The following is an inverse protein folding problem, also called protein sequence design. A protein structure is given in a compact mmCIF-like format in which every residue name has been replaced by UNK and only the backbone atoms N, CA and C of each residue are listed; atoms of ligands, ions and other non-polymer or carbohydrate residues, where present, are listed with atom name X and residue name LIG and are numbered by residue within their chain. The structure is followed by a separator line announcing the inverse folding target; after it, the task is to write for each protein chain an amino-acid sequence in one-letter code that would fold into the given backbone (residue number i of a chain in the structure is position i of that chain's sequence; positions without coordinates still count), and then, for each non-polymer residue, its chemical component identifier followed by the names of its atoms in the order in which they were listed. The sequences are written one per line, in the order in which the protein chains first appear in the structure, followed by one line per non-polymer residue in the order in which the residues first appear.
data_IF_880644306302
#
_entry.id   IF_880644306302
#
_cell.length_a   1.000
_cell.length_b   1.000
_cell.length_c   1.000
_cell.angle_alpha   90.00
_cell.angle_beta   90.00
_cell.angle_gamma   90.00
#
_symmetry.space_group_name_H-M   'P 1'
#
loop_
_entity.id
_entity.type
_entity.pdbx_description
1 polymer ?
#
# COMPACT_ATOMS: atom_id res chain seq x y z
N UNK A 1 39.28 54.05 18.00
CA UNK A 1 38.63 53.01 18.66
C UNK A 1 37.99 52.41 16.99
N UNK A 2 38.32 51.41 16.65
CA UNK A 2 37.96 51.02 15.62
C UNK A 2 36.78 49.93 15.58
N UNK A 3 35.79 50.57 15.26
CA UNK A 3 34.35 49.33 15.52
C UNK A 3 34.74 48.13 14.45
N UNK A 4 34.58 47.18 15.09
CA UNK A 4 34.69 46.13 14.77
C UNK A 4 33.40 45.21 14.33
N UNK A 5 32.74 46.05 13.52
CA UNK A 5 31.53 45.91 12.86
C UNK A 5 30.97 44.13 12.70
N UNK A 6 31.91 43.29 12.36
CA UNK A 6 32.19 41.73 11.97
C UNK A 6 31.63 40.88 13.54
N UNK A 7 32.30 41.36 14.65
CA UNK A 7 31.97 40.82 15.81
C UNK A 7 30.59 40.81 16.63
N UNK A 8 30.03 41.58 15.91
CA UNK A 8 28.12 41.88 15.98
C UNK A 8 27.48 41.08 15.30
N UNK A 9 28.27 40.78 13.61
CA UNK A 9 27.09 40.74 12.49
C UNK A 9 27.34 39.01 12.11
N UNK A 10 28.72 38.54 12.78
CA UNK A 10 28.82 37.17 12.49
C UNK A 10 27.87 36.22 13.57
N UNK A 11 28.03 36.87 14.70
CA UNK A 11 26.56 35.93 15.95
C UNK A 11 25.39 36.12 15.67
N UNK A 12 25.32 37.22 14.96
CA UNK A 12 23.77 37.66 14.04
C UNK A 12 23.61 36.51 13.18
N UNK A 13 24.27 36.39 12.21
CA UNK A 13 23.94 35.84 10.67
C UNK A 13 24.05 34.56 11.98
N UNK A 14 25.21 33.97 12.36
CA UNK A 14 25.14 32.22 13.03
C UNK A 14 23.78 32.27 13.54
N UNK A 15 23.26 32.97 14.42
CA UNK A 15 22.01 32.84 15.16
C UNK A 15 20.51 33.15 13.79
N UNK A 16 20.61 33.56 13.35
CA UNK A 16 19.16 33.41 11.87
C UNK A 16 19.67 32.10 10.98
N UNK A 17 20.88 31.62 10.48
CA UNK A 17 20.96 30.42 10.09
C UNK A 17 20.98 29.13 11.15
N UNK A 18 21.09 29.32 11.76
CA UNK A 18 20.87 28.51 12.76
C UNK A 18 19.44 28.58 12.95
N UNK A 19 18.66 29.34 13.47
CA UNK A 19 17.24 29.63 13.16
C UNK A 19 16.36 29.16 12.14
N UNK A 20 17.09 29.73 10.54
CA UNK A 20 16.06 28.97 9.57
C UNK A 20 16.82 27.61 9.32
N UNK A 21 17.89 27.64 9.45
CA UNK A 21 18.15 25.99 9.69
C UNK A 21 16.91 25.01 10.54
N UNK A 22 16.93 25.15 11.81
CA UNK A 22 15.69 24.50 12.36
C UNK A 22 14.59 24.66 12.23
N UNK A 23 14.29 25.60 11.93
CA UNK A 23 12.80 25.87 11.28
C UNK A 23 12.81 24.97 9.81
N UNK A 24 13.68 24.68 9.01
CA UNK A 24 13.39 23.57 7.94
C UNK A 24 13.22 22.67 8.64
N UNK A 25 14.16 22.27 9.16
CA UNK A 25 14.07 21.12 9.45
C UNK A 25 12.99 20.44 10.72
N UNK A 26 12.59 21.40 11.14
CA UNK A 26 11.37 21.24 11.97
C UNK A 26 10.22 21.08 11.21
N UNK A 27 9.75 21.84 10.14
CA UNK A 27 8.76 22.01 9.22
C UNK A 27 8.80 20.08 8.51
N UNK A 28 10.04 20.03 8.06
CA UNK A 28 10.32 18.94 7.29
C UNK A 28 9.96 17.65 8.43
N UNK A 29 10.17 17.29 9.61
CA UNK A 29 9.81 16.38 10.75
C UNK A 29 8.10 16.92 10.81
N UNK A 30 7.70 18.15 11.15
CA UNK A 30 5.97 17.81 11.13
C UNK A 30 5.20 16.84 9.59
N UNK A 31 5.96 17.14 8.48
CA UNK A 31 5.71 16.95 7.38
C UNK A 31 5.41 15.61 7.51
N UNK A 32 6.76 15.46 7.66
CA UNK A 32 7.27 13.79 7.54
C UNK A 32 6.34 12.94 8.61
N UNK A 33 6.08 13.48 9.58
CA UNK A 33 4.88 12.99 10.63
C UNK A 33 3.75 13.12 10.45
N UNK A 34 2.90 13.99 9.68
CA UNK A 34 1.38 14.21 8.82
C UNK A 34 1.66 13.12 7.85
N UNK A 35 2.79 12.71 6.93
CA UNK A 35 2.91 11.65 5.88
C UNK A 35 2.35 10.50 6.57
N UNK A 36 2.99 10.04 7.52
CA UNK A 36 3.25 9.05 7.66
C UNK A 36 2.03 8.50 8.59
N UNK A 37 1.23 9.77 9.58
CA UNK A 37 -0.04 9.27 9.77
C UNK A 37 -1.11 9.08 8.48
N UNK A 38 -0.88 9.99 7.49
CA UNK A 38 -2.24 9.59 6.59
C UNK A 38 -1.84 8.35 6.05
N UNK A 39 -0.39 8.05 5.56
CA UNK A 39 -0.10 6.56 4.81
C UNK A 39 -0.67 5.18 6.19
N UNK A 40 -0.41 5.46 7.37
CA UNK A 40 -1.07 4.50 7.83
C UNK A 40 -2.69 4.39 8.23
N UNK A 41 -3.30 5.71 8.00
CA UNK A 41 -4.98 5.32 7.53
C UNK A 41 -4.99 5.19 6.51
N UNK A 42 -4.80 5.33 5.13
CA UNK A 42 -5.04 4.60 3.84
C UNK A 42 -4.59 3.03 3.91
N UNK A 43 -3.58 2.75 4.25
CA UNK A 43 -3.35 1.49 4.56
C UNK A 43 -4.43 0.36 5.42
N UNK A 44 -4.38 1.14 6.41
CA UNK A 44 -5.68 0.87 7.12
C UNK A 44 -7.09 0.47 6.40
N UNK A 45 -7.53 1.39 5.34
CA UNK A 45 -8.42 1.81 4.93
C UNK A 45 -8.69 0.75 3.77
N UNK A 46 -7.36 0.12 2.65
CA UNK A 46 -6.56 -1.06 2.36
C UNK A 46 -7.09 -2.44 2.61
N UNK A 47 -6.95 -2.00 3.67
CA UNK A 47 -6.95 -3.81 4.91
C UNK A 47 -8.36 -4.00 5.18
N UNK A 48 -9.13 -2.80 5.58
CA UNK A 48 -11.04 -3.14 5.76
C UNK A 48 -11.47 -3.57 4.92
N UNK A 49 -10.92 -2.75 3.43
CA UNK A 49 -11.72 -3.12 2.30
C UNK A 49 -11.61 -4.66 2.23
N UNK A 50 -10.36 -5.28 2.28
CA UNK A 50 -9.81 -6.57 2.05
C UNK A 50 -10.54 -7.03 2.67
N UNK A 51 -10.56 -7.28 4.44
CA UNK A 51 -11.37 -8.05 5.16
C UNK A 51 -12.60 -8.04 4.75
N UNK A 52 -13.40 -6.67 4.22
CA UNK A 52 -14.53 -6.68 4.08
C UNK A 52 -15.19 -7.39 2.83
N UNK A 53 -14.32 -7.55 1.44
CA UNK A 53 -14.72 -8.66 0.73
C UNK A 53 -13.88 -9.91 0.61
N UNK A 54 -13.42 -10.40 1.59
CA UNK A 54 -13.40 -11.56 2.04
C UNK A 54 -14.24 -11.73 2.71
N UNK A 55 -14.93 -10.86 3.67
CA UNK A 55 -16.17 -11.66 4.47
C UNK A 55 -17.74 -11.84 3.18
N UNK A 56 -17.27 -11.20 2.76
CA UNK A 56 -18.77 -11.17 1.58
C UNK A 56 -18.47 -12.08 0.46
N UNK A 57 -17.70 -13.13 0.53
CA UNK A 57 -17.93 -14.18 -0.71
C UNK A 57 -18.76 -14.85 -0.72
N UNK A 58 -19.79 -15.08 0.76
CA UNK A 58 -20.57 -15.97 0.65
C UNK A 58 -22.40 -15.23 -0.12
N UNK A 59 -22.12 -14.04 0.37
CA UNK A 59 -23.49 -12.85 -0.25
C UNK A 59 -23.00 -11.05 0.32
N UNK A 60 -23.15 -10.91 -1.17
CA UNK A 60 -22.58 -8.91 -1.04
C UNK A 60 -24.19 -8.37 -1.53
N UNK A 61 -24.55 -7.48 -0.50
CA UNK A 61 -25.90 -6.65 -0.91
C UNK A 61 -25.15 -5.78 -1.86
N UNK A 62 -25.86 -4.70 -2.25
CA UNK A 62 -25.34 -3.79 -3.37
C UNK A 62 -25.30 -2.25 -2.76
N UNK A 63 -25.80 -2.02 -1.12
CA UNK A 63 -25.62 -0.96 -0.18
C UNK A 63 -23.85 -1.67 0.25
N UNK A 64 -23.68 -3.22 0.44
CA UNK A 64 -22.39 -2.81 0.29
C UNK A 64 -21.13 -2.90 -0.55
N UNK A 65 -21.81 -3.26 -1.29
CA UNK A 65 -20.72 -2.62 -2.65
C UNK A 65 -20.48 -1.84 -3.28
N UNK A 66 -21.79 -0.40 -2.99
CA UNK A 66 -21.97 0.60 -2.98
C UNK A 66 -20.59 1.21 -1.81
N UNK A 67 -20.71 1.27 -0.67
CA UNK A 67 -19.76 1.42 0.38
C UNK A 67 -18.44 1.15 0.42
N UNK A 68 -18.04 -0.22 -0.63
CA UNK A 68 -16.38 -0.65 -0.92
C UNK A 68 -16.15 0.20 -2.06
N UNK A 69 -16.93 0.34 -2.95
CA UNK A 69 -16.43 1.23 -4.09
C UNK A 69 -16.26 2.46 -3.80
N UNK A 70 -17.11 3.31 -3.02
CA UNK A 70 -16.50 4.65 -2.30
C UNK A 70 -15.61 4.83 -1.85
N UNK A 71 -15.08 3.74 -0.72
CA UNK A 71 -13.95 3.57 0.38
C UNK A 71 -12.51 3.38 -0.51
N UNK A 72 -12.93 2.48 -1.61
CA UNK A 72 -11.63 1.94 -3.07
C UNK A 72 -11.39 3.33 -3.88
N UNK A 73 -12.36 4.25 -4.17
CA UNK A 73 -11.92 5.34 -5.01
C UNK A 73 -11.66 7.09 -3.78
N UNK A 74 -11.73 7.17 -2.27
CA UNK A 74 -11.51 7.52 -1.67
C UNK A 74 -9.80 6.81 -1.30
N UNK A 75 -10.15 5.65 -1.50
CA UNK A 75 -8.29 5.46 -1.11
C UNK A 75 -7.78 5.68 -2.36
N UNK A 76 -8.04 5.29 -3.51
CA UNK A 76 -7.19 5.74 -4.53
C UNK A 76 -6.71 7.17 -4.89
N UNK A 77 -7.33 8.20 -4.65
CA UNK A 77 -7.12 9.76 -4.54
C UNK A 77 -6.02 10.09 -3.74
N UNK A 78 -6.05 9.20 -2.06
CA UNK A 78 -5.15 9.46 -1.25
C UNK A 78 -3.82 8.81 -1.75
N UNK A 79 -4.09 7.50 -1.59
CA UNK A 79 -2.99 6.87 -1.83
C UNK A 79 -1.55 7.17 -2.95
N UNK A 80 -2.15 8.12 -4.24
CA UNK A 80 -1.27 8.33 -4.80
C UNK A 80 -0.21 9.61 -4.30
N UNK A 81 -1.04 10.41 -3.49
CA UNK A 81 -0.25 11.39 -2.43
C UNK A 81 1.11 10.88 -2.26
N UNK A 82 0.64 9.95 -1.26
CA UNK A 82 1.45 9.85 -0.33
C UNK A 82 1.82 8.32 0.25
N UNK A 83 1.95 7.25 -0.95
CA UNK A 83 2.04 6.24 -0.48
C UNK A 83 3.86 6.67 -1.51
N UNK A 84 4.39 4.91 -1.59
CA UNK A 84 5.75 4.38 -1.71
C UNK A 84 5.51 4.39 -3.31
N UNK A 85 6.73 4.68 -4.07
CA UNK A 85 6.16 4.20 -5.42
C UNK A 85 6.40 2.53 -5.36
N UNK A 86 6.91 1.62 -4.38
CA UNK A 86 6.67 0.22 -4.76
C UNK A 86 5.28 -0.30 -3.98
N UNK A 87 4.79 0.39 -3.16
CA UNK A 87 3.37 0.21 -2.78
C UNK A 87 2.34 0.35 -4.10
N UNK A 88 2.59 1.77 -4.88
CA UNK A 88 2.22 2.30 -6.04
C UNK A 88 2.27 1.16 -7.22
N UNK A 89 3.39 0.68 -7.07
CA UNK A 89 3.68 -0.43 -8.52
C UNK A 89 3.08 -1.56 -7.76
N UNK A 90 2.64 -2.52 -6.53
CA UNK A 90 2.28 -3.78 -6.23
C UNK A 90 0.80 -3.02 -6.49
N UNK A 91 0.08 -2.05 -5.94
CA UNK A 91 -1.44 -1.98 -6.27
C UNK A 91 -1.82 -2.03 -7.71
N UNK A 92 -1.17 -0.98 -8.80
CA UNK A 92 -0.94 -1.10 -9.94
C UNK A 92 -0.81 -2.89 -10.73
N UNK A 93 0.07 -3.50 -10.43
CA UNK A 93 -0.03 -5.01 -10.16
C UNK A 93 -1.59 -5.75 -10.51
N UNK A 94 -1.54 -5.40 -9.04
CA UNK A 94 -3.36 -6.27 -8.27
C UNK A 94 -4.19 -5.84 -9.52
N UNK A 95 -4.12 -4.55 -9.98
CA UNK A 95 -4.86 -3.91 -10.38
C UNK A 95 -5.13 -4.61 -12.13
N UNK A 96 -4.30 -4.57 -12.75
CA UNK A 96 -3.60 -4.82 -13.85
C UNK A 96 -4.77 -6.64 -14.09
N UNK A 97 -4.32 -7.29 -12.98
CA UNK A 97 -3.87 -8.25 -12.64
C UNK A 97 -5.81 -8.63 -12.68
N UNK A 98 -6.19 -7.84 -11.67
CA UNK A 98 -8.01 -7.96 -11.96
C UNK A 98 -8.69 -7.88 -13.45
N UNK A 99 -8.05 -6.68 -13.67
CA UNK A 99 -8.60 -6.15 -15.13
C UNK A 99 -8.23 -7.66 -15.75
N UNK A 100 -7.25 -8.20 -16.12
CA UNK A 100 -6.71 -8.81 -16.92
C UNK A 100 -7.92 -10.19 -16.61
N UNK A 101 -8.58 -10.92 -15.65
CA UNK A 101 -9.47 -11.54 -15.26
C UNK A 101 -10.61 -11.19 -15.73
N UNK A 102 -10.95 -9.92 -15.49
CA UNK A 102 -12.25 -9.64 -16.34
C UNK A 102 -12.19 -9.77 -17.58
N UNK A 103 -11.07 -9.00 -18.01
CA UNK A 103 -11.52 -9.23 -20.18
C UNK A 103 -11.50 -10.58 -20.32
N UNK A 104 -10.90 -11.57 -19.92
CA UNK A 104 -10.86 -13.19 -19.80
C UNK A 104 -11.98 -14.00 -19.65
N UNK A 105 -13.30 -13.20 -18.60
CA UNK A 105 -14.65 -13.65 -18.35
C UNK A 105 -15.45 -13.08 -19.37
N UNK A 106 -15.32 -11.99 -20.04
CA UNK A 106 -15.79 -11.31 -21.14
C UNK A 106 -15.72 -12.10 -22.37
N UNK A 107 -14.18 -12.53 -22.26
CA UNK A 107 -14.10 -13.15 -23.61
C UNK A 107 -14.25 -14.39 -23.86
N UNK A 108 -15.19 -15.11 -22.83
CA UNK A 108 -15.94 -16.18 -22.82
C UNK A 108 -14.95 -17.45 -22.14
N UNK A 109 -14.14 -16.86 -20.99
CA UNK A 109 -13.62 -18.37 -20.23
C UNK A 109 -14.42 -18.47 -18.84
N UNK A 110 -14.51 -19.63 -18.50
CA UNK A 110 -14.95 -19.83 -17.32
C UNK A 110 -14.78 -19.42 -16.15
N UNK A 111 -15.74 -19.25 -15.02
CA UNK A 111 -15.30 -18.84 -14.03
C UNK A 111 -14.29 -19.45 -13.10
N UNK A 112 -14.44 -21.24 -13.69
CA UNK A 112 -13.88 -21.92 -12.89
C UNK A 112 -12.16 -22.03 -13.29
N UNK A 113 -12.33 -21.99 -14.94
CA UNK A 113 -10.69 -21.62 -15.12
C UNK A 113 -10.37 -20.26 -14.43
N UNK A 114 -10.71 -18.90 -14.30
CA UNK A 114 -10.70 -17.85 -14.05
C UNK A 114 -10.18 -18.65 -12.40
N UNK A 115 -10.83 -18.96 -11.36
CA UNK A 115 -10.86 -19.67 -10.10
C UNK A 115 -9.25 -20.48 -9.95
N UNK A 116 -9.04 -20.85 -10.81
CA UNK A 116 -7.67 -21.76 -11.06
C UNK A 116 -6.25 -20.85 -10.73
N UNK A 117 -6.70 -19.15 -10.92
CA UNK A 117 -5.58 -18.52 -10.50
C UNK A 117 -5.82 -17.54 -9.45
N UNK A 118 -6.64 -18.12 -8.38
CA UNK A 118 -7.12 -17.25 -7.34
C UNK A 118 -6.11 -16.93 -6.09
N UNK A 119 -5.23 -17.71 -6.03
CA UNK A 119 -3.99 -18.21 -5.18
C UNK A 119 -2.91 -17.00 -6.24
N UNK A 120 -3.01 -17.13 -7.28
CA UNK A 120 -1.85 -15.34 -8.00
C UNK A 120 -3.17 -14.11 -7.10
N UNK A 121 -4.15 -14.04 -7.48
CA UNK A 121 -4.79 -12.83 -6.52
C UNK A 121 -4.51 -12.51 -5.35
N UNK A 122 -4.89 -13.98 -4.83
CA UNK A 122 -4.32 -13.87 -3.29
C UNK A 122 -2.64 -13.22 -3.10
N UNK A 123 -1.86 -13.84 -3.77
CA UNK A 123 -0.23 -13.46 -3.58
C UNK A 123 0.32 -11.79 -4.05
N UNK A 124 -0.70 -11.34 -4.94
CA UNK A 124 -0.89 -10.07 -5.64
C UNK A 124 -1.46 -9.56 -4.02
N UNK A 125 -2.46 -9.42 -3.52
CA UNK A 125 -2.93 -8.69 -2.46
C UNK A 125 -1.71 -9.09 -1.11
N UNK A 126 -0.87 -10.15 -0.79
CA UNK A 126 0.00 -10.42 -0.08
C UNK A 126 0.97 -9.10 -0.47
N UNK A 127 1.43 -8.89 -1.47
CA UNK A 127 2.51 -8.06 -2.01
C UNK A 127 2.22 -6.73 -1.92
N UNK A 128 0.79 -6.33 -1.82
CA UNK A 128 0.46 -5.17 -1.60
C UNK A 128 0.63 -4.92 0.01
N UNK A 129 0.24 -5.66 0.72
CA UNK A 129 0.14 -5.74 2.37
C UNK A 129 1.79 -5.76 2.73
N UNK A 130 2.81 -6.01 2.02
CA UNK A 130 4.01 -6.38 2.18
C UNK A 130 4.39 -5.15 1.93
N UNK A 131 4.55 -4.56 0.62
CA UNK A 131 5.04 -3.18 0.55
C UNK A 131 4.73 -1.53 1.33
N UNK A 132 3.16 -2.23 1.83
CA UNK A 132 2.91 -1.14 2.91
C UNK A 132 3.43 -1.38 4.13
N UNK A 133 3.60 -2.43 4.29
CA UNK A 133 4.48 -2.74 5.84
C UNK A 133 5.49 -1.90 5.76
N UNK A 134 6.20 -2.63 4.75
CA UNK A 134 7.84 -1.95 4.63
C UNK A 134 7.87 -0.55 4.56
N UNK A 135 6.98 0.25 3.86
CA UNK A 135 6.81 1.76 3.88
C UNK A 135 6.39 2.47 5.25
N UNK A 136 5.81 1.72 5.48
CA UNK A 136 5.64 2.25 7.03
C UNK A 136 6.99 2.09 8.16
N UNK A 137 7.84 1.10 7.97
CA UNK A 137 8.91 0.75 8.67
C UNK A 137 8.36 -0.27 9.53
N UNK A 138 7.49 -1.49 9.20
CA UNK A 138 6.83 -2.26 10.26
C UNK A 138 7.97 -3.79 9.62
N UNK A 139 8.19 -4.31 11.01
CA UNK A 139 9.09 -5.35 10.17
C UNK A 139 8.49 -6.29 9.00
N UNK A 140 8.88 -7.02 7.93
CA UNK A 140 8.60 -7.44 7.20
C UNK A 140 8.86 -9.33 7.11
N UNK A 141 10.03 -9.32 8.40
CA UNK A 141 10.83 -10.66 8.61
C UNK A 141 9.64 -11.78 8.69
N UNK A 142 10.24 -12.79 8.05
CA UNK A 142 9.30 -14.15 7.70
C UNK A 142 8.08 -14.28 7.21
N UNK A 143 8.04 -12.59 6.47
CA UNK A 143 6.78 -12.62 5.85
C UNK A 143 6.85 -13.37 4.49
N UNK A 144 7.47 -13.69 4.08
CA UNK A 144 7.82 -14.82 2.78
C UNK A 144 8.35 -13.71 1.86
N UNK A 145 8.93 -13.84 0.64
CA UNK A 145 9.68 -13.30 -0.64
C UNK A 145 8.21 -11.81 -0.90
N UNK A 146 7.39 -12.18 -1.25
CA UNK A 146 5.89 -11.89 -1.40
C UNK A 146 4.55 -11.13 -0.67
N UNK A 147 5.15 -11.26 0.65
CA UNK A 147 4.13 -11.53 1.48
C UNK A 147 3.40 -12.56 1.97
N UNK A 148 3.91 -13.73 1.17
CA UNK A 148 3.20 -15.29 1.51
C UNK A 148 2.30 -15.27 2.48
N UNK A 149 3.23 -14.97 3.67
CA UNK A 149 2.67 -15.79 4.83
C UNK A 149 1.07 -13.96 5.56
N UNK A 150 1.29 -13.47 4.84
CA UNK A 150 -0.29 -12.69 5.40
C UNK A 150 -1.55 -13.16 5.20
N UNK A 151 -1.63 -13.89 4.17
CA UNK A 151 -2.79 -14.54 3.49
C UNK A 151 -2.29 -16.21 3.32
N UNK A 152 -1.55 -16.70 4.37
CA UNK A 152 -1.13 -17.75 4.68
C UNK A 152 -2.42 -19.24 4.52
N UNK A 153 -3.82 -18.46 5.49
CA UNK A 153 -4.74 -19.67 5.90
C UNK A 153 -5.57 -19.63 4.22
N UNK A 154 -5.71 -18.32 3.56
CA UNK A 154 -6.52 -18.28 2.32
C UNK A 154 -5.44 -19.12 1.21
N UNK A 155 -3.96 -19.08 1.26
CA UNK A 155 -3.28 -19.02 0.31
C UNK A 155 -3.44 -21.02 0.65
N UNK A 156 -3.06 -21.44 1.35
CA UNK A 156 -3.07 -23.01 1.51
C UNK A 156 -4.35 -23.90 1.18
N UNK A 157 -5.39 -22.88 1.33
CA UNK A 157 -6.72 -23.62 1.17
C UNK A 157 -6.68 -23.60 -0.17
N UNK A 158 -6.06 -22.72 -0.82
CA UNK A 158 -6.39 -22.77 -2.20
C UNK A 158 -5.30 -23.84 -3.01
N UNK A 159 -4.12 -24.16 -2.25
CA UNK A 159 -2.76 -25.01 -2.70
C UNK A 159 -3.35 -26.26 -2.77
N UNK A 160 -4.76 -26.33 -1.41
CA UNK A 160 -5.53 -28.15 -1.99
C UNK A 160 -5.86 -27.75 -2.85
N UNK A 161 -6.56 -27.29 -3.18
CA UNK A 161 -7.58 -27.05 -4.26
C UNK A 161 -6.67 -27.36 -5.55
N UNK A 162 -5.53 -26.88 -5.92
CA UNK A 162 -4.98 -26.54 -6.94
C UNK A 162 -3.36 -26.39 -6.47
N UNK A 163 -3.03 -27.50 -6.85
CA UNK A 163 -1.42 -27.84 -6.49
C UNK A 163 -0.08 -26.99 -7.21
N UNK A 164 0.56 -26.44 -6.42
CA UNK A 164 1.64 -25.37 -6.96
C UNK A 164 1.91 -25.60 -8.39
N UNK A 165 1.74 -26.35 -9.41
CA UNK A 165 2.51 -26.78 -10.47
C UNK A 165 1.53 -26.19 -11.36
N UNK A 166 0.15 -25.49 -11.33
CA UNK A 166 -0.53 -24.74 -12.26
C UNK A 166 -0.40 -23.49 -12.18
N UNK A 167 0.17 -22.64 -10.81
CA UNK A 167 1.02 -21.61 -10.82
C UNK A 167 2.34 -20.87 -11.34
N UNK A 168 2.51 -20.95 -13.07
CA UNK A 168 3.94 -20.51 -13.37
C UNK A 168 3.95 -19.28 -13.17
N UNK A 169 5.03 -19.08 -12.63
CA UNK A 169 5.86 -17.27 -12.56
C UNK A 169 6.32 -17.34 -13.52
N UNK A 170 6.10 -16.98 -14.67
CA UNK A 170 6.64 -16.48 -16.25
C UNK A 170 5.94 -15.55 -16.80
#
# INVERSE_FOLDING_TARGET
MEFQWFQIFVPLAAGAIGFFGNMIFENRKQLKNKATEERRKIYSTFSDIMIDRLRSQETITEEQLEKINDRMFNFYKDYLLYASPDVINAIGDLQQFTFTLQQRLLNGETIEEIDRESSALYLKYSQVIYEMREDLGLSIKNLGANGEHVLKSFLSNYYMLYPKKTTNFE
#
